data_IF_386170071055
#
_entry.id   IF_386170071055
#
_cell.length_a   1.000
_cell.length_b   1.000
_cell.length_c   1.000
_cell.angle_alpha   90.00
_cell.angle_beta   90.00
_cell.angle_gamma   90.00
#
_symmetry.space_group_name_H-M   'P 1'
#
loop_
_entity.id
_entity.type
_entity.pdbx_description
1 polymer ?
#
# COMPACT_ATOMS: atom_id res chain seq x y z
N UNK A 1 -12.46 22.25 26.62
CA UNK A 1 -12.00 20.81 25.74
C UNK A 1 -10.51 20.87 26.34
N UNK A 2 -10.09 19.46 27.13
CA UNK A 2 -8.88 19.63 27.62
C UNK A 2 -8.32 18.70 26.56
N UNK A 3 -7.46 19.32 25.85
CA UNK A 3 -6.66 18.52 25.05
C UNK A 3 -5.45 17.95 26.03
N UNK A 4 -5.16 16.99 26.42
CA UNK A 4 -4.48 15.92 26.98
C UNK A 4 -3.15 15.43 26.29
N UNK A 5 -2.25 16.13 26.19
CA UNK A 5 -1.07 16.10 25.37
C UNK A 5 -0.40 14.20 25.73
N UNK A 6 -0.54 13.66 25.01
CA UNK A 6 -0.12 12.24 25.44
C UNK A 6 1.21 12.23 25.79
N UNK A 7 2.26 11.72 26.21
CA UNK A 7 3.29 11.91 26.76
C UNK A 7 4.43 11.49 25.01
N UNK A 8 5.39 11.92 25.34
CA UNK A 8 6.40 11.40 24.05
C UNK A 8 7.40 10.38 24.51
N UNK A 9 7.04 9.06 23.83
CA UNK A 9 7.87 7.70 24.62
C UNK A 9 8.95 7.47 23.42
N UNK A 10 9.92 7.31 23.71
CA UNK A 10 11.41 6.32 22.95
C UNK A 10 10.97 5.17 23.35
N UNK A 11 11.28 4.11 22.15
CA UNK A 11 11.23 2.60 22.02
C UNK A 11 12.79 2.05 22.34
N UNK A 12 13.56 2.69 22.50
CA UNK A 12 14.85 2.21 22.44
C UNK A 12 15.16 1.00 21.75
N UNK A 13 15.09 1.08 20.34
CA UNK A 13 15.72 -0.34 19.48
C UNK A 13 16.62 -0.56 19.43
N UNK A 14 17.19 -1.31 19.58
CA UNK A 14 19.08 -1.73 19.38
C UNK A 14 19.58 -2.81 18.36
N UNK A 15 18.58 -2.72 17.82
CA UNK A 15 19.01 -4.01 16.83
C UNK A 15 17.49 -3.62 15.66
N UNK A 16 17.74 -3.69 14.04
CA UNK A 16 17.32 -3.92 13.47
C UNK A 16 16.76 -5.42 12.63
N UNK A 17 15.89 -5.63 12.01
CA UNK A 17 14.81 -5.42 12.26
C UNK A 17 13.85 -5.39 13.51
N UNK A 18 13.35 -4.35 14.13
CA UNK A 18 12.61 -4.76 15.13
C UNK A 18 10.91 -4.25 15.45
N UNK A 19 9.95 -4.93 15.71
CA UNK A 19 8.57 -4.97 15.59
C UNK A 19 8.34 -4.45 16.93
N UNK A 20 7.38 -3.64 17.36
CA UNK A 20 7.05 -3.20 18.65
C UNK A 20 5.29 -2.78 18.17
N UNK A 21 4.62 -4.25 18.78
CA UNK A 21 2.95 -3.90 19.26
C UNK A 21 2.75 -2.76 20.09
N UNK A 22 1.98 -2.21 19.89
CA UNK A 22 1.42 -1.38 20.79
C UNK A 22 -0.44 -1.36 20.80
N UNK A 23 -0.68 -1.29 22.01
CA UNK A 23 -2.19 -1.11 22.31
C UNK A 23 -3.02 -0.39 23.14
N UNK A 24 -3.57 0.63 23.31
CA UNK A 24 -4.09 1.38 24.18
C UNK A 24 -3.01 1.93 24.74
N UNK A 25 -1.66 2.75 24.14
CA UNK A 25 -0.83 3.20 24.63
C UNK A 25 0.01 2.57 25.29
N UNK A 26 -0.05 1.01 25.19
CA UNK A 26 0.82 0.18 26.09
C UNK A 26 1.46 -0.32 25.34
N UNK A 27 3.13 -0.86 25.31
CA UNK A 27 3.10 -2.05 24.43
C UNK A 27 3.53 -3.05 25.23
N UNK A 28 2.50 -3.99 24.02
CA UNK A 28 2.22 -4.86 24.75
C UNK A 28 3.27 -6.27 23.98
N UNK A 29 3.96 -6.53 23.33
CA UNK A 29 4.90 -6.88 22.15
C UNK A 29 6.02 -6.45 21.75
N UNK A 30 7.34 -7.52 21.76
CA UNK A 30 8.36 -6.46 20.68
C UNK A 30 8.93 -7.91 20.43
N UNK A 31 9.40 -7.68 19.07
CA UNK A 31 9.76 -8.87 18.09
C UNK A 31 11.00 -7.87 17.48
N UNK A 32 12.53 -8.57 17.89
CA UNK A 32 13.71 -8.37 17.70
C UNK A 32 14.14 -9.61 16.33
N UNK A 33 14.99 -9.39 15.16
CA UNK A 33 15.54 -10.02 14.19
C UNK A 33 14.19 -10.41 12.99
N UNK A 34 14.39 -11.12 12.14
CA UNK A 34 13.71 -11.36 10.81
C UNK A 34 12.57 -12.61 11.16
N UNK A 35 12.44 -12.65 12.51
CA UNK A 35 11.38 -13.94 13.06
C UNK A 35 10.18 -13.54 12.63
N UNK A 36 9.30 -13.74 11.09
CA UNK A 36 7.97 -14.54 10.77
C UNK A 36 7.00 -15.35 11.30
N UNK A 37 7.26 -16.18 12.00
CA UNK A 37 6.53 -16.95 12.72
C UNK A 37 5.90 -15.90 14.32
N UNK A 38 6.59 -15.64 14.71
CA UNK A 38 6.83 -15.43 15.91
C UNK A 38 5.52 -13.55 15.61
N UNK A 39 6.06 -12.98 14.56
CA UNK A 39 5.18 -12.29 14.23
C UNK A 39 4.08 -12.08 13.86
N UNK A 40 3.57 -13.05 13.00
CA UNK A 40 2.11 -13.47 12.87
C UNK A 40 1.49 -14.14 14.03
N UNK A 41 2.34 -14.49 14.98
CA UNK A 41 1.41 -14.89 16.11
C UNK A 41 0.69 -14.09 16.88
N UNK A 42 2.03 -12.84 16.81
CA UNK A 42 1.81 -11.98 17.90
C UNK A 42 0.97 -11.08 17.15
N UNK A 43 0.79 -10.71 16.05
CA UNK A 43 -0.48 -9.98 15.41
C UNK A 43 -1.76 -11.15 15.62
N UNK A 44 -2.10 -12.41 15.89
CA UNK A 44 -3.03 -13.33 16.01
C UNK A 44 -3.29 -12.72 17.10
N UNK A 45 -2.59 -13.00 18.19
CA UNK A 45 -2.78 -12.45 19.78
C UNK A 45 -3.74 -11.39 20.20
N UNK A 46 -2.90 -10.11 19.42
CA UNK A 46 -3.01 -8.93 19.96
C UNK A 46 -4.00 -8.11 19.15
N UNK A 47 -4.33 -8.83 17.74
CA UNK A 47 -5.51 -8.35 16.52
C UNK A 47 -7.05 -8.79 17.73
N UNK A 48 -7.80 -7.82 17.50
CA UNK A 48 -9.03 -8.12 17.67
C UNK A 48 -9.95 -9.44 16.56
N UNK A 49 -10.93 -9.80 17.47
CA UNK A 49 -11.55 -11.34 17.01
C UNK A 49 -11.60 -10.32 15.27
N UNK A 50 -11.66 -11.33 14.45
CA UNK A 50 -11.75 -11.40 13.34
C UNK A 50 -13.67 -12.13 13.13
N UNK A 51 -14.66 -11.12 12.43
CA UNK A 51 -15.81 -11.42 12.31
C UNK A 51 -15.83 -13.29 11.45
N UNK A 52 -16.59 -13.84 11.91
CA UNK A 52 -16.44 -15.65 11.87
C UNK A 52 -15.89 -15.83 10.53
N UNK A 53 -15.70 -16.99 10.27
CA UNK A 53 -14.92 -17.54 8.68
C UNK A 53 -16.23 -18.28 8.40
N UNK A 54 -16.59 -18.30 7.36
CA UNK A 54 -17.35 -19.74 6.45
C UNK A 54 -15.78 -20.22 5.86
N UNK A 55 -16.27 -21.99 6.23
CA UNK A 55 -15.26 -22.65 5.60
C UNK A 55 -14.57 -22.77 4.46
N UNK A 56 -13.33 -23.22 3.92
CA UNK A 56 -12.57 -24.06 3.41
C UNK A 56 -12.49 -24.69 1.86
N UNK A 57 -11.34 -24.67 1.64
CA UNK A 57 -11.23 -24.92 0.13
C UNK A 57 -9.51 -24.68 0.14
N UNK A 58 -8.61 -25.85 0.41
CA UNK A 58 -7.24 -25.72 0.10
C UNK A 58 -7.17 -25.62 -1.65
N UNK A 59 -7.04 -24.78 -2.14
CA UNK A 59 -7.31 -24.53 -3.62
C UNK A 59 -5.99 -23.43 -3.96
N UNK A 60 -4.55 -23.42 -4.00
CA UNK A 60 -3.50 -22.14 -4.16
C UNK A 60 -4.00 -21.89 -5.50
N UNK A 61 -4.68 -21.00 -5.30
CA UNK A 61 -5.34 -20.09 -6.80
C UNK A 61 -6.08 -18.64 -6.29
N UNK A 62 -5.35 -17.99 -6.94
CA UNK A 62 -6.48 -16.61 -6.84
C UNK A 62 -7.30 -15.71 -5.62
N UNK A 63 -6.66 -14.61 -5.36
CA UNK A 63 -8.05 -13.49 -5.54
C UNK A 63 -8.73 -13.30 -4.71
N UNK A 64 -8.66 -13.33 -3.34
CA UNK A 64 -9.60 -12.35 -3.25
C UNK A 64 -9.40 -11.28 -1.70
N UNK A 65 -9.92 -10.33 -1.64
CA UNK A 65 -10.95 -9.22 -1.11
C UNK A 65 -11.57 -9.02 0.06
N UNK A 66 -10.70 -8.95 0.90
CA UNK A 66 -11.37 -8.72 2.37
C UNK A 66 -11.42 -7.14 1.96
N UNK A 67 -12.48 -6.59 1.37
CA UNK A 67 -12.67 -5.58 0.70
C UNK A 67 -12.30 -3.83 1.41
N UNK A 68 -11.48 -3.44 2.25
CA UNK A 68 -11.37 -2.41 1.82
C UNK A 68 -11.34 -1.62 0.31
N UNK A 69 -12.71 -1.26 0.46
CA UNK A 69 -13.09 -1.12 -1.28
C UNK A 69 -12.00 -0.19 -1.79
N UNK A 70 -10.22 -0.14 -1.97
CA UNK A 70 -10.05 0.94 -2.40
C UNK A 70 -10.22 1.56 -3.29
N UNK A 71 -10.93 2.66 -3.80
CA UNK A 71 -11.54 3.31 -4.78
C UNK A 71 -10.11 3.85 -5.82
N UNK A 72 -10.57 3.47 -7.06
CA UNK A 72 -9.50 3.40 -8.39
C UNK A 72 -9.22 4.63 -8.17
N UNK A 73 -8.46 5.32 -7.92
CA UNK A 73 -7.73 7.15 -8.19
C UNK A 73 -8.41 7.46 -9.62
N UNK A 74 -8.02 5.92 -10.39
CA UNK A 74 -7.67 6.38 -12.02
C UNK A 74 -9.16 7.72 -12.52
N UNK A 75 -10.38 7.38 -12.06
CA UNK A 75 -11.21 7.93 -12.77
C UNK A 75 -11.01 9.81 -12.11
N UNK A 76 -10.47 10.05 -11.02
CA UNK A 76 -9.44 11.40 -10.93
C UNK A 76 -8.36 11.54 -11.61
N UNK A 77 -7.75 10.96 -12.48
CA UNK A 77 -6.59 12.01 -13.25
C UNK A 77 -6.95 12.41 -13.72
N UNK A 78 -6.21 13.74 -14.55
CA UNK A 78 -6.50 14.42 -15.15
C UNK A 78 -5.57 13.93 -16.89
N UNK A 79 -5.83 13.00 -17.75
CA UNK A 79 -5.29 12.54 -18.78
C UNK A 79 -4.11 13.36 -19.54
N UNK A 80 -5.15 14.49 -19.53
CA UNK A 80 -4.36 16.01 -20.57
C UNK A 80 -3.13 16.47 -19.80
N UNK A 81 -2.24 16.28 -18.67
CA UNK A 81 -1.15 16.76 -17.88
C UNK A 81 -0.58 15.47 -17.63
N UNK A 82 -0.85 14.49 -17.85
CA UNK A 82 0.00 12.95 -17.72
C UNK A 82 1.50 13.49 -17.86
N UNK A 83 2.46 13.51 -17.78
CA UNK A 83 3.71 13.61 -18.11
C UNK A 83 4.89 12.51 -17.42
N UNK A 84 5.38 11.74 -18.46
CA UNK A 84 7.26 10.99 -18.04
C UNK A 84 8.16 11.10 -18.44
N UNK A 85 9.16 11.53 -17.44
CA UNK A 85 10.54 11.79 -18.07
C UNK A 85 11.04 10.34 -18.25
N UNK A 86 12.10 10.58 -19.09
CA UNK A 86 12.63 8.84 -19.48
C UNK A 86 11.80 7.88 -20.15
N UNK A 87 11.08 8.05 -20.42
CA UNK A 87 10.36 7.05 -21.08
C UNK A 87 10.41 7.37 -22.90
N UNK A 88 10.37 5.64 -22.72
CA UNK A 88 10.37 5.10 -24.52
C UNK A 88 8.86 5.86 -25.08
N UNK A 89 9.27 6.71 -26.55
CA UNK A 89 8.19 7.25 -27.54
C UNK A 89 7.40 6.20 -28.02
N UNK A 90 7.53 4.82 -27.90
CA UNK A 90 6.25 3.72 -28.36
C UNK A 90 5.89 3.56 -27.15
N UNK A 91 6.58 3.49 -25.86
CA UNK A 91 5.78 2.71 -24.94
C UNK A 91 5.82 3.18 -24.01
N UNK A 92 5.12 4.99 -24.08
CA UNK A 92 5.10 6.00 -23.12
C UNK A 92 3.39 5.65 -22.06
N UNK A 93 3.69 6.60 -21.16
CA UNK A 93 2.60 6.45 -20.07
C UNK A 93 1.30 6.57 -20.13
N UNK A 94 0.78 7.16 -21.28
CA UNK A 94 -0.71 7.23 -21.71
C UNK A 94 -0.95 6.63 -22.50
N UNK A 95 -0.30 5.88 -23.07
CA UNK A 95 -0.48 4.18 -23.60
C UNK A 95 -1.26 3.51 -22.62
N UNK A 96 -0.56 3.24 -21.25
CA UNK A 96 -1.63 2.65 -19.85
C UNK A 96 -2.78 3.60 -19.62
N UNK A 97 -2.57 4.47 -18.82
CA UNK A 97 -3.16 5.73 -17.87
C UNK A 97 -4.30 6.07 -18.51
N UNK A 98 -3.93 6.42 -19.93
CA UNK A 98 -5.09 7.60 -20.91
C UNK A 98 -6.36 7.16 -20.93
N UNK A 99 -6.81 5.71 -21.03
CA UNK A 99 -8.04 5.38 -20.93
C UNK A 99 -8.84 5.65 -19.15
N UNK A 100 -8.15 5.82 -18.18
CA UNK A 100 -8.31 5.68 -17.01
C UNK A 100 -9.39 4.46 -16.44
N UNK A 101 -8.95 3.57 -17.36
CA UNK A 101 -9.06 1.91 -16.81
C UNK A 101 -7.86 1.35 -15.98
N UNK A 102 -7.63 0.07 -15.67
CA UNK A 102 -7.09 -0.26 -15.32
C UNK A 102 -6.34 -1.37 -16.62
N UNK A 103 -4.68 -1.07 -16.46
CA UNK A 103 -4.27 -1.90 -17.71
C UNK A 103 -3.69 -3.42 -18.02
N UNK A 104 -5.44 -3.97 -18.09
CA UNK A 104 -5.21 -5.53 -18.01
C UNK A 104 -4.87 -5.99 -19.79
N UNK A 105 -3.81 -5.34 -20.58
CA UNK A 105 -3.53 -5.42 -21.88
C UNK A 105 -2.27 -5.92 -21.79
N UNK A 106 -1.14 -6.03 -22.80
CA UNK A 106 0.32 -6.16 -22.63
C UNK A 106 0.62 -4.82 -23.32
N UNK A 107 0.28 -3.62 -23.23
CA UNK A 107 0.85 -2.35 -23.17
C UNK A 107 1.75 -2.19 -21.52
N UNK A 108 2.64 -1.74 -21.66
CA UNK A 108 3.68 -1.34 -21.14
C UNK A 108 4.35 0.05 -20.73
N UNK A 109 4.91 0.33 -19.72
CA UNK A 109 5.56 1.95 -19.99
C UNK A 109 6.99 1.29 -19.88
N UNK A 110 7.90 1.54 -20.86
CA UNK A 110 9.17 1.11 -20.77
C UNK A 110 10.24 2.63 -20.86
N UNK A 111 11.18 2.36 -20.22
CA UNK A 111 12.22 3.59 -20.29
C UNK A 111 12.85 3.70 -21.32
N UNK A 112 13.82 4.52 -21.78
CA UNK A 112 14.51 4.58 -23.40
C UNK A 112 15.97 4.39 -23.05
N UNK A 113 16.38 5.47 -21.86
CA UNK A 113 18.18 5.41 -21.99
C UNK A 113 18.37 5.03 -20.33
N UNK A 114 17.65 4.88 -19.20
CA UNK A 114 17.71 4.53 -17.75
C UNK A 114 16.88 3.99 -17.02
N UNK A 115 16.96 3.32 -16.28
CA UNK A 115 16.35 2.66 -15.28
C UNK A 115 15.11 3.62 -14.52
N UNK A 116 15.15 4.68 -14.23
CA UNK A 116 14.94 5.74 -13.53
C UNK A 116 13.85 6.31 -14.56
N UNK A 117 12.68 6.13 -14.32
CA UNK A 117 11.82 6.92 -14.52
C UNK A 117 10.58 8.07 -13.68
N UNK A 118 10.59 9.38 -14.28
CA UNK A 118 10.12 10.20 -13.15
C UNK A 118 8.50 10.82 -13.79
N UNK A 119 7.24 9.61 -12.90
CA UNK A 119 6.10 9.98 -13.28
C UNK A 119 5.45 11.51 -12.65
N UNK A 120 4.80 12.30 -13.62
CA UNK A 120 3.92 13.37 -12.63
C UNK A 120 2.08 12.96 -13.03
N UNK A 121 1.76 12.94 -11.83
CA UNK A 121 -0.09 12.65 -12.27
C UNK A 121 -0.37 13.85 -11.23
N UNK A 122 -1.60 14.29 -12.24
CA UNK A 122 -1.80 15.17 -11.55
C UNK A 122 -3.79 14.84 -11.47
N UNK A 123 -4.32 14.60 -10.44
CA UNK A 123 -5.73 15.19 -9.98
C UNK A 123 -6.36 15.69 -11.27
N UNK A 124 -7.25 15.63 -11.46
CA UNK A 124 -8.57 16.34 -12.13
C UNK A 124 -9.28 17.08 -11.21
N UNK A 125 -9.46 18.53 -11.29
CA UNK A 125 -9.99 19.59 -10.87
C UNK A 125 -11.35 18.77 -9.97
N UNK A 126 -11.18 19.13 -8.87
CA UNK A 126 -12.44 18.85 -8.38
C UNK A 126 -13.40 19.45 -8.04
N UNK A 127 -14.58 19.99 -9.07
CA UNK A 127 -15.18 21.24 -9.42
C UNK A 127 -16.39 20.74 -7.94
N UNK A 128 -16.30 21.57 -6.59
CA UNK A 128 -16.63 21.13 -5.58
C UNK A 128 -18.45 21.32 -5.27
#
# INVERSE_FOLDING_TARGET
MHFQALPKRFYEVKSMPTFILIKNHEEVERITGAHKPALTNAIQTHAPPAPAPTSLGEGSSKDESAASKDVSLLEYLDSTQLNCLNESDTHNIKSILGNKVFNTGKSYLESDSDEQLLINLYPSVFDP
#
